data_IF_384992158772
#
_entry.id   IF_384992158772
#
_cell.length_a   1.000
_cell.length_b   1.000
_cell.length_c   1.000
_cell.angle_alpha   90.00
_cell.angle_beta   90.00
_cell.angle_gamma   90.00
#
_symmetry.space_group_name_H-M   'P 1'
#
loop_
_entity.id
_entity.type
_entity.pdbx_description
1 polymer ?
#
# COMPACT_ATOMS: atom_id res chain seq x y z
N UNK A 1 3.95 46.57 35.20
CA UNK A 1 3.96 47.66 34.36
C UNK A 1 5.52 47.60 33.66
N UNK A 2 4.81 47.30 32.60
CA UNK A 2 4.82 47.63 31.21
C UNK A 2 6.18 47.85 30.60
N UNK A 3 6.63 47.04 29.34
CA UNK A 3 6.17 46.40 28.16
C UNK A 3 7.06 47.47 26.77
N UNK A 4 7.88 47.15 26.25
CA UNK A 4 7.86 47.57 25.02
C UNK A 4 8.06 46.38 24.17
N UNK A 5 6.95 46.11 23.14
CA UNK A 5 6.73 45.13 21.66
C UNK A 5 7.56 46.19 21.17
N UNK A 6 8.16 45.18 19.83
CA UNK A 6 8.14 45.55 18.47
C UNK A 6 7.36 44.72 17.42
N UNK A 7 6.31 45.63 16.64
CA UNK A 7 6.01 44.78 15.64
C UNK A 7 5.68 45.61 14.60
N UNK A 8 5.67 45.74 13.54
CA UNK A 8 5.47 46.37 11.72
C UNK A 8 5.58 45.17 11.14
N UNK A 9 4.38 44.55 10.62
CA UNK A 9 3.29 44.87 9.19
C UNK A 9 4.28 45.04 8.16
N UNK A 10 3.62 44.62 6.70
CA UNK A 10 2.63 43.49 6.34
C UNK A 10 3.08 43.58 4.70
N UNK A 11 2.80 43.09 3.64
CA UNK A 11 2.39 43.03 2.74
C UNK A 11 2.64 43.54 1.25
N UNK A 12 3.03 43.05 -0.14
CA UNK A 12 2.22 42.24 -0.41
C UNK A 12 3.06 41.32 -2.03
N UNK A 13 2.31 40.66 -2.26
CA UNK A 13 2.09 40.15 -3.61
C UNK A 13 3.10 40.45 -4.92
N UNK A 14 3.33 39.03 -5.87
CA UNK A 14 2.36 38.61 -7.05
C UNK A 14 3.17 38.93 -8.69
N UNK A 15 3.50 37.93 -9.11
CA UNK A 15 3.77 37.64 -10.73
C UNK A 15 5.43 38.07 -11.32
N UNK A 16 5.52 37.16 -12.59
CA UNK A 16 4.98 36.33 -13.46
C UNK A 16 6.09 35.33 -14.16
N UNK A 17 6.13 34.00 -14.09
CA UNK A 17 5.84 32.75 -15.56
C UNK A 17 7.10 33.12 -16.44
N UNK A 18 7.36 32.13 -16.56
CA UNK A 18 8.00 31.57 -17.78
C UNK A 18 8.20 30.11 -17.54
N UNK A 19 7.60 28.96 -18.54
CA UNK A 19 6.75 29.07 -20.15
C UNK A 19 7.86 28.07 -20.68
N UNK A 20 7.31 26.81 -20.60
CA UNK A 20 7.83 26.24 -22.00
C UNK A 20 6.80 24.85 -21.97
N UNK A 21 6.49 24.71 -23.39
CA UNK A 21 5.80 23.69 -24.11
C UNK A 21 6.49 23.00 -25.12
N UNK A 22 6.67 21.77 -25.59
CA UNK A 22 7.24 21.15 -26.97
C UNK A 22 8.43 20.35 -26.88
N UNK A 23 7.92 18.88 -26.76
CA UNK A 23 8.30 17.56 -27.75
C UNK A 23 9.74 17.42 -28.76
N UNK A 24 10.36 16.96 -28.44
CA UNK A 24 11.25 16.10 -29.78
C UNK A 24 11.37 14.96 -29.38
N UNK A 25 11.08 13.95 -30.40
CA UNK A 25 11.27 12.59 -30.42
C UNK A 25 12.42 12.20 -31.64
N UNK A 26 13.48 11.70 -30.76
CA UNK A 26 14.13 11.12 -31.79
C UNK A 26 14.96 9.74 -31.41
N UNK A 27 14.52 8.29 -32.11
CA UNK A 27 15.08 7.25 -32.04
C UNK A 27 16.31 7.60 -32.83
N UNK A 28 17.56 6.90 -32.23
CA UNK A 28 18.35 5.94 -32.68
C UNK A 28 19.18 5.09 -32.23
N UNK A 29 18.85 4.05 -33.03
CA UNK A 29 19.39 2.58 -32.00
C UNK A 29 20.75 2.84 -32.73
N UNK A 30 21.80 2.28 -31.78
CA UNK A 30 22.86 1.25 -32.24
C UNK A 30 23.53 0.83 -31.08
N UNK A 31 24.04 -0.11 -31.39
CA UNK A 31 25.46 -1.09 -30.53
C UNK A 31 25.33 -1.58 -28.99
N UNK A 32 25.21 -2.71 -28.98
CA UNK A 32 26.18 -3.67 -28.12
C UNK A 32 26.93 -3.44 -28.36
N UNK A 33 27.46 -3.82 -26.99
CA UNK A 33 28.85 -3.58 -26.27
C UNK A 33 29.30 -3.14 -25.46
N UNK A 34 30.28 -4.34 -24.46
CA UNK A 34 31.01 -4.05 -23.53
C UNK A 34 30.72 -3.41 -21.84
N UNK A 35 30.35 -4.84 -21.24
CA UNK A 35 30.89 -5.12 -19.58
C UNK A 35 31.90 -3.83 -18.87
N UNK A 36 31.49 -4.01 -17.45
CA UNK A 36 32.13 -3.82 -16.42
C UNK A 36 31.87 -3.07 -15.56
N UNK A 37 31.56 -2.68 -14.51
CA UNK A 37 31.42 -3.93 -13.47
C UNK A 37 30.61 -3.14 -12.28
N UNK A 38 29.41 -3.77 -11.78
CA UNK A 38 28.99 -4.11 -10.31
C UNK A 38 30.18 -4.08 -9.39
N UNK A 39 31.01 -3.48 -8.83
CA UNK A 39 31.74 -3.69 -7.15
C UNK A 39 30.56 -2.72 -6.25
N UNK A 40 29.79 -3.20 -5.01
CA UNK A 40 30.23 -3.92 -4.39
C UNK A 40 28.97 -4.66 -3.67
N UNK A 41 28.56 -5.60 -3.32
CA UNK A 41 27.76 -6.14 -2.32
C UNK A 41 28.43 -6.78 -1.68
N UNK A 42 28.87 -7.09 -0.20
CA UNK A 42 29.29 -7.47 0.51
C UNK A 42 28.50 -8.53 1.07
N UNK A 43 28.21 -9.89 0.98
CA UNK A 43 27.70 -10.59 1.91
C UNK A 43 28.40 -11.76 1.68
N UNK A 44 29.41 -11.67 3.22
CA UNK A 44 29.72 -12.71 3.80
C UNK A 44 29.61 -14.30 2.68
N UNK A 45 30.65 -14.41 2.36
CA UNK A 45 31.58 -15.74 2.21
C UNK A 45 31.07 -16.93 2.09
N UNK A 46 30.74 -17.44 0.94
CA UNK A 46 30.18 -18.67 0.52
C UNK A 46 31.54 -19.60 -0.50
N UNK A 47 32.62 -18.55 0.16
CA UNK A 47 33.70 -19.86 0.05
C UNK A 47 34.26 -20.88 0.75
N UNK A 48 33.45 -21.19 1.56
CA UNK A 48 34.07 -22.39 2.53
C UNK A 48 32.90 -23.68 2.14
N UNK A 49 31.81 -23.19 1.07
CA UNK A 49 31.09 -24.27 1.12
C UNK A 49 31.00 -25.47 0.07
N UNK A 50 30.88 -26.94 0.55
CA UNK A 50 31.12 -27.73 -1.00
C UNK A 50 30.55 -27.91 -1.95
N UNK A 51 31.03 -28.51 -2.83
CA UNK A 51 30.29 -28.12 -4.36
C UNK A 51 28.84 -28.86 -4.34
N UNK A 52 28.66 -30.07 -3.29
CA UNK A 52 27.27 -30.50 -3.20
C UNK A 52 26.64 -29.57 -2.56
N UNK A 53 26.54 -28.58 -1.22
CA UNK A 53 26.38 -27.55 -0.94
C UNK A 53 25.87 -26.34 -1.70
N UNK A 54 26.76 -25.76 -2.34
CA UNK A 54 26.36 -25.05 -3.51
C UNK A 54 25.76 -25.76 -4.59
N UNK A 55 25.52 -26.66 -4.90
CA UNK A 55 24.31 -26.73 -6.22
C UNK A 55 23.36 -27.38 -5.21
N UNK A 56 23.16 -27.44 -3.64
CA UNK A 56 21.66 -28.09 -2.83
C UNK A 56 20.69 -26.34 -3.16
N UNK A 57 22.10 -25.34 -2.38
CA UNK A 57 21.46 -24.04 -2.85
C UNK A 57 20.91 -23.31 -3.88
N UNK A 58 21.67 -23.80 -5.00
CA UNK A 58 21.20 -23.43 -6.45
C UNK A 58 19.80 -23.83 -6.84
N UNK A 59 19.65 -25.57 -6.48
CA UNK A 59 18.41 -25.93 -6.85
C UNK A 59 17.44 -25.76 -6.24
N UNK A 60 18.03 -25.56 -4.72
CA UNK A 60 16.28 -24.53 -3.80
C UNK A 60 16.05 -23.46 -4.12
N UNK A 61 17.02 -22.03 -4.44
CA UNK A 61 16.42 -21.29 -4.95
C UNK A 61 16.42 -21.05 -6.48
N UNK A 62 16.59 -21.92 -7.34
CA UNK A 62 16.35 -22.09 -8.62
C UNK A 62 14.53 -22.05 -8.72
N UNK A 63 14.50 -23.57 -7.73
CA UNK A 63 13.01 -24.26 -7.64
C UNK A 63 11.79 -22.91 -6.43
N UNK A 64 12.52 -22.13 -6.18
CA UNK A 64 11.95 -20.80 -5.42
C UNK A 64 11.49 -19.69 -6.89
N UNK A 65 12.19 -19.24 -8.15
CA UNK A 65 12.46 -18.60 -8.78
C UNK A 65 11.33 -19.12 -10.23
N UNK A 66 10.85 -20.42 -10.29
CA UNK A 66 10.72 -21.18 -11.16
C UNK A 66 9.51 -21.48 -11.61
N UNK A 67 8.69 -20.57 -10.82
CA UNK A 67 6.70 -20.29 -11.09
C UNK A 67 5.98 -18.98 -11.32
N UNK A 68 6.92 -17.99 -11.35
CA UNK A 68 6.34 -17.14 -12.01
C UNK A 68 6.55 -15.89 -12.82
N UNK A 69 7.04 -16.49 -14.50
CA UNK A 69 7.64 -15.20 -15.19
C UNK A 69 6.42 -15.59 -16.59
N UNK A 70 4.76 -14.73 -16.11
CA UNK A 70 5.23 -13.59 -16.90
C UNK A 70 4.46 -11.99 -17.03
N UNK A 71 4.90 -10.65 -16.95
CA UNK A 71 4.45 -9.72 -17.52
C UNK A 71 4.36 -8.65 -16.36
N UNK A 72 5.16 -8.07 -16.16
CA UNK A 72 4.66 -6.43 -16.23
C UNK A 72 5.96 -5.49 -15.99
N UNK A 73 5.66 -4.44 -16.44
CA UNK A 73 6.20 -3.58 -16.86
C UNK A 73 7.13 -2.41 -16.06
N UNK A 74 7.89 -1.93 -16.55
CA UNK A 74 9.12 -0.98 -15.73
C UNK A 74 8.12 0.38 -15.04
N UNK A 75 8.28 1.01 -13.98
CA UNK A 75 8.63 2.26 -13.52
C UNK A 75 9.11 2.64 -12.56
N UNK A 76 10.62 3.22 -11.95
CA UNK A 76 10.94 4.02 -11.20
C UNK A 76 11.34 3.24 -9.65
N UNK A 77 12.55 3.65 -9.11
CA UNK A 77 13.54 3.87 -7.97
C UNK A 77 12.81 3.10 -6.37
N UNK A 78 11.52 2.80 -6.71
CA UNK A 78 11.31 2.26 -5.25
C UNK A 78 10.61 1.04 -5.53
N UNK A 79 11.37 0.12 -4.13
CA UNK A 79 10.84 -1.48 -4.41
C UNK A 79 9.27 -1.26 -4.24
N UNK A 80 8.80 -1.69 -5.44
CA UNK A 80 7.21 -2.23 -5.48
C UNK A 80 7.17 -3.31 -4.74
N UNK A 81 6.68 -3.32 -3.97
CA UNK A 81 6.14 -4.59 -2.82
C UNK A 81 4.94 -5.94 -3.82
N UNK A 82 5.50 -6.88 -3.37
CA UNK A 82 4.35 -7.91 -4.18
C UNK A 82 4.49 -9.29 -3.23
N UNK A 83 3.37 -9.16 -2.38
CA UNK A 83 3.28 -10.46 -1.43
C UNK A 83 2.05 -11.85 -1.86
N UNK A 84 1.15 -10.79 -2.52
CA UNK A 84 0.26 -11.50 -2.98
C UNK A 84 -0.16 -12.94 -3.75
N UNK A 85 -0.22 -14.24 -3.73
CA UNK A 85 0.00 -14.99 -4.66
C UNK A 85 -1.35 -15.77 -5.72
N UNK A 86 -2.05 -15.16 -5.18
CA UNK A 86 -3.60 -15.59 -5.92
C UNK A 86 -3.93 -14.58 -6.77
N UNK A 87 -5.09 -15.36 -7.54
CA UNK A 87 -5.64 -14.54 -9.19
C UNK A 87 -6.00 -13.36 -8.94
N UNK A 88 -5.65 -12.08 -9.56
CA UNK A 88 -5.88 -10.55 -9.36
C UNK A 88 -7.66 -10.52 -9.85
N UNK A 89 -8.10 -9.62 -8.99
CA UNK A 89 -9.63 -8.90 -8.37
C UNK A 89 -9.50 -8.15 -8.81
N UNK A 90 -10.57 -7.66 -9.33
CA UNK A 90 -11.37 -5.90 -9.47
C UNK A 90 -11.11 -5.44 -8.39
N UNK A 91 -10.63 -3.80 -8.36
CA UNK A 91 -10.99 -3.11 -7.23
C UNK A 91 -12.20 -3.06 -6.65
N UNK A 92 -12.89 -3.98 -5.15
CA UNK A 92 -14.39 -3.17 -5.36
C UNK A 92 -14.21 -3.96 -3.35
N UNK A 93 -15.33 -3.08 -2.83
CA UNK A 93 -15.44 -3.24 -1.65
C UNK A 93 -15.25 -5.10 -1.14
N UNK A 94 -16.44 -5.74 -2.06
CA UNK A 94 -16.19 -6.73 -1.98
C UNK A 94 -15.14 -7.97 -2.08
N UNK A 95 -14.34 -7.67 -3.33
CA UNK A 95 -13.02 -8.28 -3.56
C UNK A 95 -12.02 -8.34 -2.28
N UNK A 96 -11.91 -6.66 -1.89
CA UNK A 96 -10.83 -6.59 -0.04
C UNK A 96 -11.64 -7.35 0.69
N UNK A 97 -13.21 -7.40 0.87
CA UNK A 97 -13.11 -7.89 2.04
C UNK A 97 -13.03 -9.82 1.82
N UNK A 98 -12.86 -10.18 0.54
CA UNK A 98 -13.15 -11.77 0.24
C UNK A 98 -11.47 -11.70 0.34
N UNK A 99 -10.82 -11.31 0.14
CA UNK A 99 -9.35 -11.06 0.27
C UNK A 99 -8.56 -11.01 1.87
N UNK A 100 -8.95 -10.42 2.15
CA UNK A 100 -9.01 -9.66 3.50
C UNK A 100 -9.62 -11.09 4.80
N UNK A 101 -10.43 -11.46 4.29
CA UNK A 101 -11.04 -12.58 5.41
C UNK A 101 -9.97 -13.91 4.83
N UNK A 102 -9.65 -14.37 3.09
CA UNK A 102 -8.69 -15.82 3.10
C UNK A 102 -7.44 -15.26 3.46
N UNK A 103 -7.15 -14.18 3.95
CA UNK A 103 -6.35 -14.08 4.53
C UNK A 103 -5.85 -13.56 5.87
N UNK A 104 -7.06 -14.11 6.65
CA UNK A 104 -6.99 -13.96 8.24
C UNK A 104 -6.94 -12.85 8.96
N UNK A 105 -7.24 -11.82 8.39
CA UNK A 105 -7.55 -10.44 8.82
C UNK A 105 -8.37 -10.71 9.87
N UNK A 106 -8.36 -9.68 10.98
CA UNK A 106 -9.24 -9.55 11.95
C UNK A 106 -9.83 -8.38 12.24
N UNK A 107 -10.99 -8.13 12.72
CA UNK A 107 -11.37 -6.83 12.54
C UNK A 107 -12.08 -6.27 11.45
N UNK A 108 -12.69 -7.11 10.39
CA UNK A 108 -13.13 -7.09 9.03
C UNK A 108 -13.82 -5.62 8.95
N UNK A 109 -14.44 -5.66 9.45
CA UNK A 109 -15.61 -4.35 9.35
C UNK A 109 -14.68 -2.71 9.40
N UNK A 110 -13.83 -2.95 10.33
CA UNK A 110 -12.77 -1.65 10.93
C UNK A 110 -11.86 -1.82 10.25
N UNK A 111 -11.50 -2.89 9.33
CA UNK A 111 -10.25 -2.75 8.31
C UNK A 111 -10.86 -2.23 6.76
N UNK A 112 -12.17 -3.02 6.33
CA UNK A 112 -12.42 -2.26 5.21
C UNK A 112 -13.20 -0.36 4.94
N UNK A 113 -13.67 -0.32 6.65
CA UNK A 113 -13.92 1.07 6.66
C UNK A 113 -12.20 1.98 7.10
N UNK A 114 -11.00 1.39 7.24
CA UNK A 114 -9.93 2.37 7.09
C UNK A 114 -9.64 2.13 5.34
N UNK A 115 -9.69 1.18 4.93
CA UNK A 115 -9.52 1.06 3.22
C UNK A 115 -10.26 1.89 2.70
N UNK A 116 -11.59 1.88 2.86
CA UNK A 116 -12.81 3.05 2.05
C UNK A 116 -12.48 4.79 2.56
N UNK A 117 -12.05 5.04 4.12
CA UNK A 117 -11.82 5.94 4.41
C UNK A 117 -10.53 6.76 4.04
N UNK A 118 -8.99 5.74 3.84
CA UNK A 118 -7.60 6.38 3.23
C UNK A 118 -7.97 6.31 1.62
N UNK A 119 -8.49 5.63 0.90
CA UNK A 119 -8.99 5.60 -0.15
C UNK A 119 -9.88 6.42 -1.11
N UNK A 120 -10.79 7.12 -0.18
CA UNK A 120 -11.76 8.24 -0.60
C UNK A 120 -12.56 7.55 -1.67
N UNK A 121 -13.28 5.87 -1.00
CA UNK A 121 -13.64 5.19 -1.79
C UNK A 121 -13.27 5.01 -3.12
N UNK A 122 -11.96 4.21 -2.99
CA UNK A 122 -11.39 3.54 -4.34
C UNK A 122 -11.12 4.60 -5.35
N UNK A 123 -10.84 5.82 -4.90
CA UNK A 123 -10.62 7.01 -6.09
C UNK A 123 -9.56 7.96 -6.04
N UNK A 124 -8.67 7.29 -4.69
CA UNK A 124 -7.95 8.73 -4.57
C UNK A 124 -6.86 8.09 -5.15
N UNK A 125 -6.10 9.33 -5.51
CA UNK A 125 -4.25 9.16 -6.22
C UNK A 125 -3.47 7.87 -5.86
N UNK A 126 -3.10 7.89 -4.65
CA UNK A 126 -2.48 6.94 -4.00
C UNK A 126 -2.95 5.59 -4.08
N UNK A 127 -4.67 5.19 -3.61
CA UNK A 127 -5.24 4.14 -4.21
C UNK A 127 -4.79 3.60 -5.71
N UNK A 128 -5.24 4.38 -6.45
CA UNK A 128 -5.01 4.14 -8.21
C UNK A 128 -3.82 3.51 -8.81
N UNK A 129 -2.83 4.90 -8.37
CA UNK A 129 -1.17 4.70 -8.82
C UNK A 129 -0.26 3.71 -8.25
N UNK A 130 -0.46 3.99 -6.55
CA UNK A 130 0.40 2.72 -5.65
C UNK A 130 -0.15 2.00 -5.20
N UNK A 131 -1.61 1.28 -5.34
CA UNK A 131 -2.09 0.30 -5.02
C UNK A 131 -2.01 0.00 -3.36
N UNK A 132 -2.25 1.34 -2.91
CA UNK A 132 -2.23 1.34 -1.38
C UNK A 132 -3.50 1.43 -0.66
N UNK A 133 -4.14 0.96 -0.20
CA UNK A 133 -5.20 0.77 0.14
C UNK A 133 -5.24 1.67 2.03
N UNK A 134 -4.32 1.39 2.42
CA UNK A 134 -4.29 1.98 4.16
C UNK A 134 -3.21 3.06 4.07
N UNK A 135 -3.28 3.72 3.08
CA UNK A 135 -1.96 5.03 3.37
C UNK A 135 -0.51 4.39 4.07
N UNK A 136 -0.30 3.47 4.01
CA UNK A 136 1.18 2.77 4.49
C UNK A 136 1.85 3.49 4.30
N UNK A 137 3.10 3.97 5.25
CA UNK A 137 3.61 4.80 5.11
C UNK A 137 5.52 4.57 5.29
N UNK A 138 6.55 4.71 4.37
CA UNK A 138 7.64 4.53 5.11
C UNK A 138 8.20 5.64 5.53
N UNK A 139 8.51 5.56 6.96
CA UNK A 139 9.18 6.67 7.52
C UNK A 139 10.57 6.79 7.32
N UNK A 140 11.04 5.21 6.87
CA UNK A 140 12.56 5.53 6.49
C UNK A 140 12.98 6.07 5.45
N UNK A 141 12.02 5.66 4.54
CA UNK A 141 11.84 6.49 2.78
C UNK A 141 10.96 7.81 2.92
N UNK A 142 10.63 8.38 3.70
CA UNK A 142 9.86 9.21 3.89
C UNK A 142 8.45 9.46 2.71
N UNK A 143 8.18 8.17 2.01
CA UNK A 143 7.02 8.31 1.51
C UNK A 143 5.98 7.08 1.34
N UNK A 144 5.18 6.77 1.04
CA UNK A 144 4.26 5.78 1.07
C UNK A 144 4.54 4.81 0.18
N UNK A 145 4.35 3.70 0.75
CA UNK A 145 4.33 2.45 -0.08
C UNK A 145 3.85 2.09 -1.26
N UNK A 146 4.59 1.35 -2.30
CA UNK A 146 3.80 1.25 -3.66
C UNK A 146 3.88 0.01 -3.67
N UNK A 147 2.74 -0.76 -4.17
CA UNK A 147 2.64 -2.19 -4.23
C UNK A 147 2.16 -2.58 -5.48
N UNK A 148 2.52 -4.05 -6.04
CA UNK A 148 2.40 -4.61 -7.44
C UNK A 148 1.09 -4.19 -7.77
N UNK A 149 -0.13 -4.97 -7.06
CA UNK A 149 -1.42 -5.05 -6.64
C UNK A 149 -2.12 -4.63 -5.56
N UNK A 150 -3.48 -4.19 -5.36
CA UNK A 150 -3.95 -3.68 -4.20
C UNK A 150 -4.51 -4.57 -3.23
N UNK A 151 -3.78 -6.39 -4.19
CA UNK A 151 -3.77 -7.50 -2.54
C UNK A 151 -2.75 -7.30 -2.47
N UNK A 152 -1.98 -7.28 -2.50
CA UNK A 152 -0.16 -7.07 -1.09
C UNK A 152 -0.75 -5.72 -0.31
N UNK A 153 -1.70 -4.75 -0.59
CA UNK A 153 -1.35 -4.11 0.20
C UNK A 153 -2.59 -4.55 1.20
N UNK A 154 -3.49 -5.30 0.90
CA UNK A 154 -3.96 -6.18 2.24
C UNK A 154 -3.36 -6.86 2.99
N UNK A 155 -2.27 -7.45 2.43
CA UNK A 155 -0.89 -8.49 3.08
C UNK A 155 -0.28 -7.44 4.07
N UNK A 156 0.35 -6.40 3.12
CA UNK A 156 1.11 -5.64 4.20
C UNK A 156 0.44 -5.11 5.40
N UNK A 157 -0.74 -5.02 5.07
CA UNK A 157 -1.35 -4.39 6.73
C UNK A 157 -1.50 -5.48 7.62
N UNK A 158 -1.59 -6.96 6.79
CA UNK A 158 -1.21 -7.63 8.15
C UNK A 158 -0.25 -7.60 8.70
N UNK A 159 0.68 -7.55 7.94
CA UNK A 159 2.54 -7.53 8.21
C UNK A 159 3.01 -6.42 8.99
N UNK A 160 2.39 -5.38 8.80
CA UNK A 160 2.84 -4.09 9.28
C UNK A 160 2.36 -3.31 9.98
N UNK A 161 0.69 -3.92 10.50
CA UNK A 161 -0.51 -3.29 11.38
C UNK A 161 -0.60 -4.32 12.30
N UNK A 162 -1.63 -5.43 11.75
CA UNK A 162 -2.09 -6.10 13.00
C UNK A 162 -1.90 -7.50 13.34
N UNK A 163 -0.15 -7.74 13.12
CA UNK A 163 0.58 -7.97 14.11
C UNK A 163 1.26 -7.29 15.20
N UNK A 164 0.93 -6.21 15.09
CA UNK A 164 0.89 -5.76 16.64
C UNK A 164 -0.29 -5.74 17.22
N UNK A 165 -1.73 -6.10 16.98
CA UNK A 165 -2.62 -6.00 17.79
C UNK A 165 -2.92 -7.77 18.09
N UNK A 166 -3.36 -7.53 19.23
CA UNK A 166 -2.98 -8.55 20.36
C UNK A 166 -4.37 -8.83 21.44
N UNK A 167 -6.10 -8.72 20.68
CA UNK A 167 -7.40 -8.64 20.78
C UNK A 167 -7.45 -7.47 21.60
N UNK A 168 -8.86 -6.87 22.03
CA UNK A 168 -9.42 -6.08 22.84
C UNK A 168 -9.92 -5.32 21.92
N UNK A 169 -9.97 -3.51 21.68
CA UNK A 169 -11.13 -2.89 21.37
C UNK A 169 -10.09 -2.29 20.32
N UNK A 170 -10.19 -1.96 19.08
CA UNK A 170 -9.68 -1.74 17.58
C UNK A 170 -9.40 -0.69 17.84
N UNK A 171 -10.41 0.09 17.81
CA UNK A 171 -10.45 1.56 17.66
C UNK A 171 -9.52 2.08 18.92
N UNK A 172 -9.23 1.32 20.03
CA UNK A 172 -8.06 1.61 20.61
C UNK A 172 -6.55 1.37 20.28
N UNK A 173 -6.42 0.22 19.79
CA UNK A 173 -5.79 -0.36 19.20
C UNK A 173 -4.72 0.87 18.10
N UNK A 174 -5.80 0.96 17.53
CA UNK A 174 -5.10 1.67 16.07
C UNK A 174 -4.73 3.32 17.01
N UNK A 175 -5.45 4.06 17.73
CA UNK A 175 -5.05 5.01 18.61
C UNK A 175 -3.35 4.88 19.44
N UNK A 176 -3.75 3.64 20.19
CA UNK A 176 -2.06 3.61 20.95
C UNK A 176 -1.22 3.58 19.89
N UNK A 177 -1.11 2.37 18.55
CA UNK A 177 -0.32 2.80 17.91
C UNK A 177 0.61 3.78 17.20
N UNK A 178 -0.62 4.31 17.26
CA UNK A 178 -0.54 6.10 16.32
C UNK A 178 -0.48 5.81 15.06
N UNK A 179 -1.79 5.06 14.45
CA UNK A 179 -1.82 4.74 13.18
C UNK A 179 -2.02 6.07 12.49
N UNK A 180 -2.60 7.33 12.87
CA UNK A 180 -2.67 8.62 11.63
C UNK A 180 -2.40 9.67 13.25
N UNK A 181 -1.91 10.97 12.33
CA UNK A 181 -1.86 11.97 13.54
C UNK A 181 -3.13 12.64 13.75
N UNK A 182 -3.96 12.70 12.91
CA UNK A 182 -5.12 13.11 13.07
C UNK A 182 -5.59 12.48 14.09
N UNK A 183 -6.41 13.33 15.10
CA UNK A 183 -6.92 13.03 16.91
C UNK A 183 -8.32 12.57 16.25
N UNK A 184 -9.30 13.06 15.36
CA UNK A 184 -10.43 12.33 15.18
C UNK A 184 -10.37 11.00 13.93
N UNK A 185 -9.10 10.27 13.47
CA UNK A 185 -9.47 9.62 12.78
C UNK A 185 -9.82 8.24 12.95
N UNK A 186 -10.07 7.77 14.44
CA UNK A 186 -11.09 6.61 14.78
C UNK A 186 -12.68 7.02 14.83
N UNK A 187 -12.41 8.24 14.95
CA UNK A 187 -14.13 8.55 15.28
C UNK A 187 -14.55 8.40 13.57
N UNK A 188 -13.77 8.82 12.86
CA UNK A 188 -13.80 8.61 11.34
C UNK A 188 -14.28 7.17 11.12
N UNK A 189 -13.20 6.13 11.25
CA UNK A 189 -13.38 5.10 10.96
C UNK A 189 -14.50 4.53 11.35
N UNK A 190 -14.88 4.88 12.58
CA UNK A 190 -15.83 4.56 12.95
C UNK A 190 -17.54 5.01 12.21
N UNK A 191 -17.44 6.02 12.33
CA UNK A 191 -18.38 6.71 10.72
C UNK A 191 -18.87 5.50 10.00
N UNK A 192 -17.30 5.41 9.13
CA UNK A 192 -17.55 4.53 8.07
C UNK A 192 -17.83 3.15 8.01
N UNK A 193 -17.42 2.73 9.72
CA UNK A 193 -18.40 1.28 9.59
C UNK A 193 -19.35 1.02 9.56
N UNK A 194 -19.67 1.74 10.94
CA UNK A 194 -21.33 1.97 10.71
C UNK A 194 -22.39 2.03 9.51
N UNK A 195 -21.64 2.96 8.62
CA UNK A 195 -22.71 2.74 7.17
C UNK A 195 -22.08 1.70 6.31
N UNK A 196 -21.07 1.06 6.94
CA UNK A 196 -21.14 0.00 5.96
C UNK A 196 -21.91 -1.34 6.12
N UNK A 197 -22.05 -1.19 7.76
CA UNK A 197 -22.77 -2.25 8.54
C UNK A 197 -24.28 -2.04 7.89
N UNK A 198 -24.74 -1.03 8.25
CA UNK A 198 -26.19 -0.72 7.58
C UNK A 198 -26.66 -0.81 6.54
N UNK A 199 -25.56 -0.82 5.39
CA UNK A 199 -25.57 -1.32 4.07
C UNK A 199 -26.27 -2.66 3.85
N UNK A 200 -24.52 -3.48 4.44
CA UNK A 200 -25.01 -4.69 4.86
C UNK A 200 -26.25 -5.31 5.16
N UNK A 201 -26.76 -4.73 6.54
CA UNK A 201 -28.00 -5.47 6.97
C UNK A 201 -28.94 -5.05 6.42
N UNK A 202 -29.31 -4.05 5.57
CA UNK A 202 -30.31 -3.37 4.52
C UNK A 202 -30.59 -4.59 3.91
N UNK A 203 -29.33 -5.28 3.16
CA UNK A 203 -29.29 -5.76 1.85
C UNK A 203 -29.89 -7.16 2.28
N UNK A 204 -29.11 -7.57 3.44
CA UNK A 204 -29.39 -8.73 3.56
C UNK A 204 -30.89 -8.64 4.07
N UNK A 205 -31.69 -7.98 5.12
CA UNK A 205 -33.14 -8.05 5.15
C UNK A 205 -34.10 -8.29 3.72
N UNK A 206 -33.50 -6.92 3.03
CA UNK A 206 -33.98 -6.96 1.48
C UNK A 206 -34.18 -8.56 0.99
N UNK A 207 -32.83 -8.83 1.10
CA UNK A 207 -32.94 -10.67 0.37
C UNK A 207 -33.69 -11.71 0.88
N UNK A 208 -33.92 -11.55 2.33
CA UNK A 208 -34.74 -12.39 3.37
C UNK A 208 -36.33 -12.25 2.92
N UNK A 209 -36.35 -11.01 3.03
CA UNK A 209 -37.79 -10.60 2.58
C UNK A 209 -37.98 -11.35 1.21
N UNK A 210 -37.25 -10.80 0.06
CA UNK A 210 -37.90 -11.59 -1.27
C UNK A 210 -37.78 -13.14 -1.68
N UNK A 211 -37.07 -13.70 -0.42
CA UNK A 211 -37.37 -15.10 -0.08
C UNK A 211 -38.30 -15.79 0.81
N UNK A 212 -39.40 -14.98 0.98
CA UNK A 212 -40.35 -15.38 1.53
C UNK A 212 -41.85 -14.85 0.69
N UNK A 213 -41.37 -14.22 0.00
CA UNK A 213 -42.84 -13.89 -1.16
C UNK A 213 -42.07 -14.68 -2.43
N UNK A 214 -41.77 -15.69 -2.58
CA UNK A 214 -41.16 -16.51 -3.65
C UNK A 214 -42.02 -18.15 -3.04
#
# INVERSE_FOLDING_TARGET
MFVAEAQAQENPEYFHSVGKEKKDITVQDSILGDSVKADEVNSSDFSMLTIEELEMYIKKFEGMIGKATDKTTRLNNGRVLSYYTGEQHALTLENVAKVAEEEGLSNLLFVLAQAVLETGHFKSRACLEYNNLFGLYDSRRHDYYHFARWEDSVIAYKKFIQYRYKGGNYLKFLRRIGYAEDPGYTAKVAKVAMRLYDQTKSITTQYIDIRMYV
#
